data_IF_441782463006
#
_entry.id   IF_441782463006
#
_cell.length_a   1.000
_cell.length_b   1.000
_cell.length_c   1.000
_cell.angle_alpha   90.00
_cell.angle_beta   90.00
_cell.angle_gamma   90.00
#
_symmetry.space_group_name_H-M   'P 1'
#
loop_
_entity.id
_entity.type
_entity.pdbx_description
1 polymer ?
#
# COMPACT_ATOMS: atom_id res chain seq x y z
N UNK A 1 -20.66 -2.67 4.08
CA UNK A 1 -19.65 -1.73 4.27
C UNK A 1 -18.64 -2.37 4.13
N UNK A 2 -17.34 -2.08 3.03
CA UNK A 2 -16.41 -2.64 2.90
C UNK A 2 -14.95 -2.21 3.93
N UNK A 3 -15.11 -3.20 4.92
CA UNK A 3 -13.88 -2.64 5.93
C UNK A 3 -12.50 -3.24 5.57
N UNK A 4 -11.56 -2.23 5.68
CA UNK A 4 -10.11 -2.56 5.09
C UNK A 4 -9.87 -2.83 4.09
N UNK A 5 -10.65 -3.53 3.19
CA UNK A 5 -10.34 -4.50 2.28
C UNK A 5 -9.42 -3.68 1.02
N UNK A 6 -10.19 -2.36 1.06
CA UNK A 6 -9.66 -1.80 -0.25
C UNK A 6 -8.42 -1.12 -0.30
N UNK A 7 -7.36 -1.17 0.91
CA UNK A 7 -5.81 -0.82 1.30
C UNK A 7 -5.57 -2.15 0.47
N UNK A 8 -5.17 -3.71 0.93
CA UNK A 8 -5.05 -4.76 0.41
C UNK A 8 -5.11 -5.18 -0.86
N UNK A 9 -6.40 -4.71 -1.30
CA UNK A 9 -7.06 -5.39 -2.62
C UNK A 9 -5.69 -4.07 -3.50
N UNK A 10 -5.82 -3.37 -3.41
CA UNK A 10 -5.37 -1.53 -4.02
C UNK A 10 -3.50 -2.31 -3.93
N UNK A 11 -2.92 -2.70 -3.00
CA UNK A 11 -1.94 -2.67 -2.92
C UNK A 11 -1.05 -3.92 -3.51
N UNK A 12 -2.21 -5.21 -3.63
CA UNK A 12 -1.68 -5.88 -4.12
C UNK A 12 -1.84 -6.19 -5.71
N UNK A 13 -3.15 -5.64 -5.94
CA UNK A 13 -2.82 -5.48 -7.52
C UNK A 13 -1.75 -5.04 -8.29
N UNK A 14 -1.32 -3.75 -7.18
CA UNK A 14 0.04 -2.73 -7.53
C UNK A 14 0.90 -3.43 -7.60
N UNK A 15 1.15 -4.12 -6.55
CA UNK A 15 2.10 -5.02 -6.07
C UNK A 15 2.70 -6.40 -7.60
N UNK A 16 1.43 -6.59 -8.12
CA UNK A 16 1.78 -7.34 -9.13
C UNK A 16 2.35 -6.83 -10.43
N UNK A 17 1.70 -6.09 -10.46
CA UNK A 17 1.52 -4.95 -11.57
C UNK A 17 2.92 -4.57 -11.85
N UNK A 18 3.75 -4.13 -10.91
CA UNK A 18 5.22 -3.93 -10.56
C UNK A 18 5.83 -5.14 -10.88
N UNK A 19 5.57 -6.58 -10.02
CA UNK A 19 6.25 -7.56 -10.55
C UNK A 19 5.91 -8.49 -11.72
N UNK A 20 4.88 -8.17 -12.40
CA UNK A 20 4.72 -8.36 -14.00
C UNK A 20 5.63 -7.40 -14.97
N UNK A 21 5.63 -5.81 -14.42
CA UNK A 21 6.74 -5.13 -14.91
C UNK A 21 7.64 -5.42 -14.83
N UNK A 22 8.68 -5.46 -13.74
CA UNK A 22 9.66 -5.96 -13.36
C UNK A 22 10.27 -6.88 -14.14
N UNK A 23 9.55 -8.31 -14.20
CA UNK A 23 9.83 -9.46 -15.05
C UNK A 23 9.93 -8.88 -16.80
N UNK A 24 9.17 -8.13 -17.25
CA UNK A 24 9.11 -7.65 -18.74
C UNK A 24 10.60 -7.05 -18.78
N UNK A 25 10.63 -5.96 -18.11
CA UNK A 25 11.67 -5.08 -18.40
C UNK A 25 12.91 -5.86 -17.84
N UNK A 26 13.02 -6.86 -17.03
CA UNK A 26 14.65 -7.33 -16.93
C UNK A 26 14.62 -8.77 -17.67
N UNK A 27 13.81 -8.90 -18.76
CA UNK A 27 14.41 -9.63 -19.60
C UNK A 27 13.35 -11.71 -19.17
N UNK A 28 12.86 -11.71 -18.40
CA UNK A 28 12.55 -12.86 -17.31
C UNK A 28 13.28 -13.78 -16.51
N UNK A 29 14.56 -12.74 -16.05
CA UNK A 29 15.44 -12.98 -15.06
C UNK A 29 15.20 -12.66 -13.70
N UNK A 30 15.28 -13.16 -12.60
CA UNK A 30 14.62 -13.24 -11.11
C UNK A 30 14.59 -11.61 -11.00
N UNK A 31 14.01 -11.35 -10.39
CA UNK A 31 13.83 -9.79 -10.36
C UNK A 31 13.26 -10.05 -8.60
N UNK A 32 13.37 -8.83 -7.61
CA UNK A 32 12.76 -8.65 -6.28
C UNK A 32 11.43 -8.43 -6.17
N UNK A 33 10.99 -9.66 -5.88
CA UNK A 33 9.35 -9.53 -5.63
C UNK A 33 8.92 -7.58 -4.61
N UNK A 34 8.25 -7.23 -5.26
CA UNK A 34 7.59 -6.15 -4.83
C UNK A 34 6.31 -6.71 -4.01
N UNK A 35 6.67 -6.22 -2.55
CA UNK A 35 5.17 -6.31 -1.67
C UNK A 35 4.90 -5.02 -0.73
N UNK A 36 4.03 -4.17 -0.90
CA UNK A 36 3.61 -2.61 -0.86
C UNK A 36 2.66 -2.91 0.58
N UNK A 37 2.94 -1.75 1.48
CA UNK A 37 2.54 -1.53 2.50
C UNK A 37 1.39 -1.42 2.65
N UNK A 38 0.24 -2.13 2.90
CA UNK A 38 -1.44 -1.82 3.10
C UNK A 38 -1.66 -0.54 4.12
N UNK A 39 -0.50 -1.33 5.66
CA UNK A 39 -1.02 -0.05 6.39
C UNK A 39 -0.56 1.21 6.39
N UNK A 40 0.60 1.63 5.63
CA UNK A 40 0.95 3.19 5.24
C UNK A 40 -0.15 3.43 4.27
N UNK A 41 -1.19 2.89 4.07
CA UNK A 41 -1.91 3.50 2.95
C UNK A 41 -3.66 3.57 3.93
N UNK A 42 -3.60 2.94 4.97
CA UNK A 42 -4.41 2.72 6.39
C UNK A 42 -3.92 4.36 7.14
N UNK A 43 -2.52 4.77 7.60
CA UNK A 43 -1.82 5.31 8.46
C UNK A 43 -1.84 6.79 7.84
N UNK A 44 -1.50 6.93 6.38
CA UNK A 44 -1.54 8.10 5.36
C UNK A 44 -3.27 8.34 5.11
N UNK A 45 -3.90 8.40 5.17
CA UNK A 45 -5.60 8.29 4.50
C UNK A 45 -5.42 8.21 3.20
N UNK A 46 -4.82 7.38 2.79
CA UNK A 46 -4.52 7.15 0.76
C UNK A 46 -5.73 6.30 0.62
N UNK A 47 -7.02 6.92 0.55
CA UNK A 47 -8.16 6.27 0.41
C UNK A 47 -9.60 5.33 1.13
N UNK A 48 -9.28 5.49 2.39
CA UNK A 48 -9.48 4.67 3.62
C UNK A 48 -9.03 4.81 5.03
N UNK A 49 -9.76 3.67 5.73
CA UNK A 49 -9.44 3.25 6.93
C UNK A 49 -9.59 2.41 7.17
N UNK A 50 -9.32 1.11 8.64
CA UNK A 50 -9.81 -0.34 8.68
C UNK A 50 -11.42 0.26 8.66
N UNK A 51 -12.23 1.08 8.97
CA UNK A 51 -13.39 1.10 8.56
C UNK A 51 -14.68 1.48 7.27
N UNK A 52 -13.26 1.23 6.28
CA UNK A 52 -13.44 1.22 4.85
C UNK A 52 -12.99 2.22 4.20
N UNK A 53 -13.36 2.10 2.47
CA UNK A 53 -12.77 3.17 2.05
C UNK A 53 -12.80 2.78 0.27
N UNK A 54 -12.10 3.82 -0.38
CA UNK A 54 -12.50 3.64 -1.70
C UNK A 54 -11.03 3.15 -2.82
N UNK A 55 -10.78 2.40 -3.22
CA UNK A 55 -9.39 1.66 -3.80
C UNK A 55 -9.34 3.18 -4.85
N UNK A 56 -10.30 3.26 -5.30
CA UNK A 56 -9.84 4.51 -6.35
C UNK A 56 -9.11 5.78 -6.09
N UNK A 57 -9.09 5.81 -4.81
CA UNK A 57 -8.73 6.99 -3.74
C UNK A 57 -7.11 6.72 -3.77
N UNK A 58 -6.81 5.32 -3.22
CA UNK A 58 -5.94 5.34 -3.05
C UNK A 58 -4.86 5.27 -4.51
N UNK A 59 -5.08 4.75 -5.65
CA UNK A 59 -4.51 5.35 -6.84
C UNK A 59 -4.49 6.50 -7.15
N UNK A 60 -5.26 7.21 -7.06
CA UNK A 60 -5.06 8.68 -7.01
C UNK A 60 -4.10 9.47 -6.44
N UNK A 61 -4.28 9.05 -5.10
CA UNK A 61 -3.04 10.00 -4.09
C UNK A 61 -1.97 8.86 -4.46
N UNK A 62 -1.08 7.90 -4.99
CA UNK A 62 -0.37 7.15 -5.38
C UNK A 62 0.37 8.06 -6.45
N UNK A 63 -0.23 8.85 -7.16
CA UNK A 63 0.02 9.97 -7.77
C UNK A 63 1.13 10.57 -7.60
N UNK A 64 1.13 11.16 -6.44
CA UNK A 64 1.89 11.97 -5.90
C UNK A 64 2.76 11.89 -4.18
N UNK A 65 1.73 10.35 -4.00
CA UNK A 65 2.48 10.03 -2.37
C UNK A 65 2.47 8.34 -2.84
N UNK A 66 4.09 8.21 -1.97
CA UNK A 66 4.85 7.11 -2.43
C UNK A 66 4.30 6.10 -1.41
N UNK A 67 4.45 4.92 -1.78
CA UNK A 67 3.93 3.79 -0.99
C UNK A 67 5.54 3.29 -1.21
N UNK A 68 5.77 2.36 0.12
CA UNK A 68 6.98 1.67 0.66
C UNK A 68 6.30 0.48 0.39
N UNK A 69 7.76 -0.23 0.54
CA UNK A 69 7.98 -2.22 1.00
C UNK A 69 6.98 -2.11 1.86
N UNK A 70 6.33 -3.25 2.23
CA UNK A 70 5.48 -3.97 3.37
C UNK A 70 6.11 -4.04 4.73
N UNK A 71 7.43 -4.07 4.45
CA UNK A 71 8.52 -3.98 5.90
C UNK A 71 8.76 -2.80 6.63
N UNK A 72 8.47 -1.51 5.54
CA UNK A 72 8.39 -0.33 6.44
C UNK A 72 7.42 -0.14 7.40
N UNK A 73 6.02 -0.92 6.71
CA UNK A 73 5.27 -0.74 8.32
C UNK A 73 4.55 -2.09 8.19
N UNK A 74 4.34 -3.47 9.09
CA UNK A 74 4.36 -4.19 8.86
C UNK A 74 2.29 -3.97 8.92
N UNK A 75 1.75 -4.89 8.38
CA UNK A 75 0.16 -4.64 8.67
C UNK A 75 -0.33 -4.60 10.23
N UNK A 76 -0.84 -4.26 10.99
CA UNK A 76 -1.13 -4.12 12.12
C UNK A 76 -2.90 -4.10 12.39
N UNK A 77 -3.65 -4.22 11.48
CA UNK A 77 -5.18 -4.52 11.09
C UNK A 77 -5.52 -2.74 12.61
N UNK A 78 -5.34 -2.21 12.18
CA UNK A 78 -5.94 -0.72 13.29
C UNK A 78 -5.73 0.34 12.81
N UNK A 79 -6.20 1.48 12.92
CA UNK A 79 -5.79 2.64 12.18
C UNK A 79 -4.96 3.41 13.51
N UNK A 80 -4.35 4.30 13.32
CA UNK A 80 -3.49 5.37 13.79
C UNK A 80 -4.02 6.02 15.23
N UNK A 81 -3.59 5.63 16.72
CA UNK A 81 -4.47 6.15 17.58
C UNK A 81 -5.28 7.74 17.71
N UNK A 82 -3.69 8.76 16.62
CA UNK A 82 -4.22 9.77 16.36
C UNK A 82 -4.96 9.90 14.88
N UNK A 83 -5.70 8.81 14.44
CA UNK A 83 -6.02 8.62 13.21
C UNK A 83 -6.85 9.99 12.78
N UNK A 84 -7.56 10.48 14.15
CA UNK A 84 -8.72 11.40 13.67
C UNK A 84 -7.93 12.86 12.99
N UNK A 85 -6.50 13.20 13.05
CA UNK A 85 -5.86 13.86 12.44
C UNK A 85 -5.29 13.67 11.12
N UNK A 86 -5.59 14.52 10.03
CA UNK A 86 -5.17 14.12 8.74
C UNK A 86 -3.74 13.59 8.88
N UNK A 87 -2.56 14.24 9.19
CA UNK A 87 -1.60 14.19 9.38
C UNK A 87 -0.79 13.13 9.54
N UNK A 88 -0.18 12.78 7.84
CA UNK A 88 0.59 11.33 7.91
C UNK A 88 2.21 11.99 8.14
N UNK A 89 2.26 11.27 9.47
CA UNK A 89 4.19 11.74 9.83
C UNK A 89 4.99 10.87 8.83
N UNK A 90 6.35 11.26 8.62
CA UNK A 90 7.25 10.30 8.10
C UNK A 90 7.57 9.07 8.73
N UNK A 91 6.96 9.00 9.79
CA UNK A 91 7.30 7.58 10.60
C UNK A 91 5.97 6.64 10.63
N UNK A 92 5.08 7.40 9.83
CA UNK A 92 4.07 6.38 10.03
C UNK A 92 3.59 6.15 8.24
N UNK A 93 4.83 6.18 7.53
CA UNK A 93 4.85 5.65 6.18
C UNK A 93 6.13 4.52 6.22
N UNK A 94 6.90 5.30 6.56
CA UNK A 94 8.29 3.77 6.93
C UNK A 94 9.04 4.19 8.35
N UNK A 95 9.54 3.51 8.86
CA UNK A 95 9.76 3.05 10.35
C UNK A 95 10.64 1.59 10.70
N UNK A 96 11.70 2.08 11.38
CA UNK A 96 12.54 0.96 11.95
C UNK A 96 12.27 1.23 13.34
N UNK A 97 12.17 0.03 14.32
CA UNK A 97 12.37 0.41 15.81
C UNK A 97 13.15 -0.69 16.29
N UNK A 98 14.52 0.28 16.82
CA UNK A 98 15.39 -0.66 18.06
C UNK A 98 14.75 -1.32 18.82
N UNK A 99 16.02 -2.41 19.25
CA UNK A 99 15.71 -3.03 20.06
C UNK A 99 16.03 -2.41 21.32
N UNK A 100 15.36 -2.88 22.39
CA UNK A 100 14.99 -4.41 22.60
C UNK A 100 13.67 -4.87 21.96
N UNK A 101 13.26 -5.73 22.14
CA UNK A 101 11.65 -6.60 21.95
C UNK A 101 10.63 -5.91 22.99
N UNK A 102 9.70 -5.56 22.85
CA UNK A 102 8.42 -5.04 23.79
C UNK A 102 8.25 -6.19 24.71
N UNK A 103 8.01 -5.59 25.84
CA UNK A 103 7.50 -6.69 26.83
C UNK A 103 5.78 -6.70 26.44
N UNK A 104 5.02 -8.08 26.96
CA UNK A 104 3.86 -7.99 26.68
C UNK A 104 3.22 -6.93 26.84
N UNK A 105 2.25 -7.20 25.55
CA UNK A 105 1.31 -5.51 25.92
C UNK A 105 1.74 -4.43 25.92
N UNK A 106 2.95 -3.85 25.35
CA UNK A 106 3.32 -2.80 24.88
C UNK A 106 4.12 -2.59 24.01
N UNK A 107 3.72 -1.36 23.21
CA UNK A 107 4.38 -1.02 21.57
C UNK A 107 5.56 0.00 22.30
N UNK A 108 6.98 -0.61 21.08
CA UNK A 108 7.85 0.23 21.39
C UNK A 108 7.56 1.47 20.58
N UNK A 109 6.87 2.33 20.05
CA UNK A 109 7.30 3.42 19.49
C UNK A 109 8.14 4.28 20.04
N UNK A 110 8.44 4.29 20.94
CA UNK A 110 9.30 5.04 21.64
C UNK A 110 10.56 4.67 21.31
N UNK A 111 10.70 3.79 20.59
CA UNK A 111 12.17 3.31 19.88
C UNK A 111 12.13 3.34 18.04
N UNK A 112 11.26 4.14 17.31
CA UNK A 112 11.02 3.50 16.59
C UNK A 112 11.31 5.30 15.77
N UNK A 113 11.85 5.62 15.09
CA UNK A 113 12.87 6.37 13.89
C UNK A 113 12.02 6.02 12.63
N UNK A 114 12.12 7.58 11.94
CA UNK A 114 11.01 7.65 11.21
C UNK A 114 12.32 6.89 9.35
N UNK A 115 12.34 6.43 8.39
CA UNK A 115 13.12 6.41 7.55
C UNK A 115 12.88 7.15 6.50
N UNK A 116 13.19 7.84 6.00
CA UNK A 116 13.15 8.69 4.80
C UNK A 116 14.09 7.56 3.75
N UNK A 117 14.51 7.38 3.58
CA UNK A 117 15.33 6.18 2.25
C UNK A 117 15.33 5.48 2.12
N UNK A 118 14.17 5.12 1.27
CA UNK A 118 13.30 3.97 1.16
C UNK A 118 13.00 3.76 -0.39
N UNK A 119 12.82 2.70 -0.65
CA UNK A 119 12.01 2.43 -2.05
C UNK A 119 10.83 3.20 -2.41
N UNK A 120 10.81 4.24 -3.44
CA UNK A 120 9.17 4.88 -3.37
C UNK A 120 8.68 4.01 -4.51
N UNK A 121 7.30 3.66 -4.47
CA UNK A 121 6.62 3.43 -5.61
C UNK A 121 5.34 4.44 -5.76
N UNK A 122 5.36 4.68 -7.33
CA UNK A 122 4.33 5.67 -7.45
C UNK A 122 3.50 4.87 -8.56
N UNK A 123 2.38 5.26 -8.84
CA UNK A 123 1.96 5.27 -9.95
C UNK A 123 1.87 6.45 -10.97
N UNK A 124 1.81 6.13 -12.53
CA UNK A 124 1.81 6.96 -13.11
C UNK A 124 0.20 7.54 -13.77
N UNK A 125 -1.03 6.37 -13.58
CA UNK A 125 -2.19 7.23 -13.77
C UNK A 125 -3.12 5.84 -13.21
N UNK A 126 -4.42 6.21 -13.26
CA UNK A 126 -5.85 5.28 -12.80
C UNK A 126 -6.80 4.92 -13.90
N UNK A 127 -7.30 4.22 -14.06
CA UNK A 127 -8.55 4.53 -15.08
C UNK A 127 -9.80 3.90 -13.86
N UNK A 128 -11.27 3.76 -14.57
CA UNK A 128 -12.20 3.61 -13.81
C UNK A 128 -13.26 2.90 -15.23
N UNK A 129 -13.39 1.54 -15.32
CA UNK A 129 -14.12 0.47 -16.25
C UNK A 129 -14.94 0.15 -15.44
N UNK A 130 -16.19 -0.72 -15.93
CA UNK A 130 -17.35 -1.37 -15.92
C UNK A 130 -17.35 -2.71 -16.95
N UNK A 131 -17.61 -3.67 -16.42
CA UNK A 131 -18.60 -4.65 -17.44
C UNK A 131 -17.43 -5.91 -18.00
N UNK A 132 -17.25 -6.75 -17.71
CA UNK A 132 -16.24 -8.19 -17.93
C UNK A 132 -15.19 -8.02 -19.04
N UNK A 133 -16.04 -7.39 -20.29
CA UNK A 133 -15.24 -7.27 -21.72
C UNK A 133 -13.92 -5.99 -21.15
N UNK A 134 -14.33 -4.82 -20.66
CA UNK A 134 -12.99 -3.63 -20.21
C UNK A 134 -12.47 -4.48 -19.27
N UNK A 135 -12.90 -5.27 -18.44
CA UNK A 135 -12.21 -6.05 -17.13
C UNK A 135 -11.34 -7.00 -17.73
N UNK A 136 -11.40 -7.51 -19.18
CA UNK A 136 -10.64 -8.81 -19.27
C UNK A 136 -9.90 -8.40 -20.60
N UNK A 137 -10.07 -7.20 -21.06
CA UNK A 137 -9.28 -6.15 -22.46
C UNK A 137 -7.77 -5.22 -20.74
N UNK A 138 -8.11 -5.38 -19.81
CA UNK A 138 -7.42 -4.62 -19.22
C UNK A 138 -6.23 -5.28 -18.30
N UNK A 139 -7.13 -6.84 -17.58
CA UNK A 139 -6.31 -7.61 -17.14
C UNK A 139 -5.03 -8.29 -18.08
N UNK A 140 -5.58 -8.76 -19.54
CA UNK A 140 -4.46 -9.16 -20.05
C UNK A 140 -3.19 -8.17 -20.74
N UNK A 141 -3.51 -6.48 -20.42
CA UNK A 141 -2.21 -6.05 -21.22
C UNK A 141 -2.13 -5.31 -19.95
N UNK A 142 -2.31 -5.09 -18.95
CA UNK A 142 -1.40 -4.53 -17.97
C UNK A 142 -1.72 -5.21 -16.55
N UNK A 143 -2.35 -6.32 -16.16
CA UNK A 143 -2.53 -7.17 -15.01
C UNK A 143 -3.28 -7.16 -14.07
N UNK A 144 -3.07 -8.00 -13.10
CA UNK A 144 -4.38 -7.42 -11.87
C UNK A 144 -5.34 -5.87 -11.75
N UNK A 145 -6.51 -6.48 -11.98
CA UNK A 145 -7.74 -4.93 -11.09
C UNK A 145 -8.23 -5.27 -10.23
N UNK A 146 -8.71 -4.24 -9.23
CA UNK A 146 -9.70 -3.97 -8.23
C UNK A 146 -11.05 -3.96 -8.16
N UNK A 147 -11.64 -4.81 -8.09
CA UNK A 147 -13.02 -4.51 -8.21
C UNK A 147 -13.54 -4.28 -6.83
N UNK A 148 -15.08 -3.21 -6.61
CA UNK A 148 -15.83 -3.90 -5.50
C UNK A 148 -17.05 -4.49 -6.17
N UNK A 149 -17.58 -5.43 -4.95
CA UNK A 149 -18.25 -6.81 -4.61
C UNK A 149 -19.76 -6.01 -3.73
#
# INVERSE_FOLDING_TARGET
VMLGWQAQSSTSALADRFNIMNWRTNKNTKAKITSLSPQAVINCHMGGSCWGGNPVAVYQKLRHTPIPDDSCTPYVSRNLKDFELPDCKAIDVCKVCDGPVPVEGKSLQENCRAVTDFKKHFVSGYNIFAGAEAIKKEIVLFGPVVCGL
#
